data_IF_597809664861
#
_entry.id   IF_597809664861
#
_cell.length_a   1.000
_cell.length_b   1.000
_cell.length_c   1.000
_cell.angle_alpha   90.00
_cell.angle_beta   90.00
_cell.angle_gamma   90.00
#
_symmetry.space_group_name_H-M   'P 1'
#
loop_
_entity.id
_entity.type
_entity.pdbx_description
1 polymer ?
#
# COMPACT_ATOMS: atom_id res chain seq x y z
N UNK A 1 6.93 22.07 -15.17
CA UNK A 1 7.37 21.62 -14.11
C UNK A 1 5.44 21.20 -14.15
N UNK A 2 5.71 19.80 -13.76
CA UNK A 2 4.17 18.79 -13.76
C UNK A 2 4.00 18.43 -12.66
N UNK A 3 3.32 19.81 -11.41
CA UNK A 3 2.74 18.84 -10.08
C UNK A 3 2.01 17.75 -10.00
N UNK A 4 2.46 16.84 -8.99
CA UNK A 4 2.01 15.83 -8.80
C UNK A 4 0.73 16.19 -8.24
N UNK A 5 -0.50 15.01 -8.86
CA UNK A 5 -1.53 14.98 -7.82
C UNK A 5 -1.53 14.91 -6.47
N UNK A 6 -2.45 15.52 -5.46
CA UNK A 6 -2.60 15.32 -4.08
C UNK A 6 -3.10 14.35 -4.01
N UNK A 7 -2.71 13.21 -3.28
CA UNK A 7 -3.56 12.23 -2.71
C UNK A 7 -4.87 12.43 -2.12
N UNK A 8 -5.45 11.82 -2.25
CA UNK A 8 -7.23 11.91 -1.74
C UNK A 8 -7.55 11.37 -0.07
N UNK A 9 -6.13 10.44 0.37
CA UNK A 9 -6.34 9.95 1.82
C UNK A 9 -5.51 10.71 2.65
N UNK A 10 -6.72 11.12 3.46
CA UNK A 10 -6.72 12.00 4.51
C UNK A 10 -6.60 11.64 6.02
N UNK A 11 -6.86 10.36 6.03
CA UNK A 11 -6.76 9.51 7.33
C UNK A 11 -6.28 7.88 7.45
N UNK A 12 -5.23 8.15 8.09
CA UNK A 12 -4.38 6.76 8.23
C UNK A 12 -4.99 5.90 9.78
N UNK A 13 -4.75 4.68 9.34
CA UNK A 13 -5.71 4.18 10.29
C UNK A 13 -3.86 3.06 10.92
N UNK A 14 -3.66 3.46 12.21
CA UNK A 14 -2.84 3.04 12.74
C UNK A 14 -3.00 2.09 14.38
N UNK A 15 -2.97 0.54 13.77
CA UNK A 15 -3.46 -0.14 14.94
C UNK A 15 -4.86 0.42 15.46
N UNK A 16 -5.72 0.20 14.22
CA UNK A 16 -7.13 0.17 14.49
C UNK A 16 -7.22 1.60 14.68
N UNK A 17 -6.53 2.95 15.27
CA UNK A 17 -6.76 4.33 15.46
C UNK A 17 -6.92 5.52 14.24
N UNK A 18 -7.41 5.64 13.91
CA UNK A 18 -7.72 6.90 13.39
C UNK A 18 -6.81 8.02 13.54
N UNK A 19 -6.18 8.50 12.65
CA UNK A 19 -4.91 9.55 12.54
C UNK A 19 -4.87 10.60 11.50
N UNK A 20 -5.37 11.89 11.22
CA UNK A 20 -5.29 12.73 10.04
C UNK A 20 -3.87 12.57 10.01
N UNK A 21 -3.65 12.67 8.48
CA UNK A 21 -2.52 12.66 7.87
C UNK A 21 -2.27 14.38 7.67
N UNK A 22 -1.24 14.73 7.96
CA UNK A 22 -0.34 15.89 8.20
C UNK A 22 -0.43 16.18 6.31
N UNK A 23 -0.89 17.52 5.97
CA UNK A 23 -0.12 17.64 4.11
C UNK A 23 1.13 18.12 4.66
N UNK A 24 1.72 18.48 3.23
CA UNK A 24 3.11 18.50 3.06
C UNK A 24 3.43 19.87 3.06
N UNK A 25 4.06 20.44 4.23
CA UNK A 25 4.38 21.56 4.86
C UNK A 25 5.85 21.94 3.79
N UNK A 26 6.62 21.28 3.14
CA UNK A 26 7.47 21.98 2.48
C UNK A 26 7.14 23.34 1.45
N UNK A 27 7.94 24.17 0.94
CA UNK A 27 8.02 25.51 0.36
C UNK A 27 8.18 25.12 -1.22
N UNK A 28 8.36 23.63 -1.44
CA UNK A 28 8.51 23.31 -2.53
C UNK A 28 7.72 22.12 -2.83
N UNK A 29 7.95 21.66 -4.35
CA UNK A 29 6.99 19.97 -3.90
C UNK A 29 7.79 19.31 -3.17
N UNK A 30 7.63 18.21 -3.43
CA UNK A 30 7.98 16.96 -2.60
C UNK A 30 8.98 16.56 -3.83
N UNK A 31 10.08 16.20 -3.56
CA UNK A 31 11.22 15.93 -4.24
C UNK A 31 10.72 14.42 -4.37
N UNK A 32 9.95 13.42 -3.85
CA UNK A 32 9.79 12.18 -3.71
C UNK A 32 8.28 11.67 -4.52
N UNK A 33 7.39 11.92 -4.12
CA UNK A 33 6.00 12.25 -4.69
C UNK A 33 5.64 13.29 -5.30
N UNK A 34 6.27 14.68 -5.49
CA UNK A 34 5.88 15.54 -6.40
C UNK A 34 4.97 16.18 -6.22
N UNK A 35 4.17 15.95 -4.84
CA UNK A 35 3.01 17.12 -4.92
C UNK A 35 3.24 18.38 -4.06
N UNK A 36 2.83 19.29 -4.21
CA UNK A 36 2.36 21.11 -4.21
C UNK A 36 2.41 21.13 -2.37
N UNK A 37 3.42 21.79 -1.88
CA UNK A 37 2.74 22.37 -0.43
C UNK A 37 1.28 22.12 -0.17
N UNK A 38 0.69 22.10 1.20
CA UNK A 38 -0.49 21.75 1.27
C UNK A 38 -1.34 20.29 0.84
N UNK A 39 -0.79 19.98 -0.14
CA UNK A 39 -1.30 18.25 -0.41
C UNK A 39 -0.96 17.28 0.30
N UNK A 40 -2.03 16.54 -0.07
CA UNK A 40 -1.56 14.48 0.52
C UNK A 40 -0.70 14.23 -0.10
N UNK A 41 0.69 13.47 0.71
CA UNK A 41 1.59 12.66 0.19
C UNK A 41 0.96 11.71 -0.31
N UNK A 42 1.11 10.93 -1.43
CA UNK A 42 0.57 9.29 -1.92
C UNK A 42 0.93 8.46 -0.62
N UNK A 43 0.19 7.32 -0.20
CA UNK A 43 0.64 6.43 0.58
C UNK A 43 2.12 5.78 0.04
N UNK A 44 3.20 5.70 0.98
CA UNK A 44 4.58 4.95 0.35
C UNK A 44 5.70 6.25 0.36
N UNK A 45 4.98 7.41 0.16
CA UNK A 45 6.16 8.34 -0.06
C UNK A 45 7.28 8.49 0.68
N UNK A 46 8.40 8.43 0.52
CA UNK A 46 9.66 8.46 1.70
C UNK A 46 9.78 9.79 2.52
N UNK A 47 9.04 10.46 2.16
CA UNK A 47 9.20 12.46 2.98
C UNK A 47 7.50 12.27 3.87
N UNK A 48 6.74 11.04 3.78
CA UNK A 48 5.98 11.08 4.51
C UNK A 48 5.65 11.05 6.09
N UNK A 49 5.21 11.79 6.76
CA UNK A 49 5.25 12.23 8.30
C UNK A 49 4.09 11.43 9.00
N UNK A 50 4.59 10.32 10.11
CA UNK A 50 3.94 9.47 10.52
C UNK A 50 3.39 10.09 11.37
N UNK A 51 1.70 9.96 11.33
CA UNK A 51 0.66 11.00 11.99
C UNK A 51 0.76 10.79 13.46
N UNK A 52 1.09 9.79 14.17
CA UNK A 52 1.57 8.95 15.41
C UNK A 52 2.46 9.43 16.15
N UNK A 53 3.64 9.16 15.45
CA UNK A 53 4.46 9.84 16.20
C UNK A 53 5.96 10.85 15.72
N UNK A 54 5.43 11.21 14.44
CA UNK A 54 6.09 12.59 13.31
C UNK A 54 7.54 12.48 13.11
N UNK A 55 7.58 11.10 13.29
CA UNK A 55 8.83 10.02 12.43
C UNK A 55 8.39 9.97 10.53
N UNK A 56 9.69 9.47 9.96
CA UNK A 56 9.46 9.33 8.61
C UNK A 56 8.07 7.63 8.29
N UNK A 57 7.13 7.41 8.10
CA UNK A 57 5.94 7.43 7.81
C UNK A 57 6.76 5.38 7.79
N UNK A 58 7.57 5.46 7.12
CA UNK A 58 7.90 3.69 6.44
C UNK A 58 8.94 3.33 7.28
N UNK A 59 9.38 4.50 8.06
CA UNK A 59 10.68 4.22 8.73
C UNK A 59 10.33 3.96 10.56
N UNK A 60 9.00 4.48 11.12
CA UNK A 60 8.91 5.25 12.41
C UNK A 60 8.44 3.87 13.60
N UNK A 61 8.50 2.46 12.66
CA UNK A 61 7.92 1.61 13.73
C UNK A 61 6.96 1.59 14.24
N UNK A 62 5.68 2.09 13.94
CA UNK A 62 4.64 2.79 14.13
C UNK A 62 3.84 1.09 13.68
N UNK A 63 2.72 0.56 14.64
CA UNK A 63 1.83 -0.82 14.09
C UNK A 63 0.98 -0.14 13.14
N UNK A 64 0.75 -1.04 12.24
CA UNK A 64 0.02 -0.74 10.74
C UNK A 64 -1.28 -1.64 10.43
N UNK A 65 -2.25 -0.82 9.89
CA UNK A 65 -3.17 -2.16 9.65
C UNK A 65 -3.09 -3.07 8.64
N UNK A 66 -2.09 -2.79 7.42
CA UNK A 66 -1.75 -3.82 6.73
C UNK A 66 -1.12 -4.85 6.77
N UNK A 67 -0.19 -5.02 8.04
CA UNK A 67 0.38 -5.97 8.55
C UNK A 67 -0.08 -7.07 9.37
N UNK A 68 -1.36 -6.55 9.90
CA UNK A 68 -1.92 -7.58 10.37
C UNK A 68 -2.53 -9.18 9.69
N UNK A 69 -1.49 -9.86 9.77
CA UNK A 69 -2.11 -11.23 9.32
C UNK A 69 -3.58 -11.51 9.63
N UNK A 70 -4.58 -11.24 8.81
CA UNK A 70 -6.15 -11.89 8.17
C UNK A 70 -6.02 -12.60 7.69
N UNK A 71 -4.53 -13.56 7.46
CA UNK A 71 -4.89 -14.33 6.79
C UNK A 71 -4.85 -15.53 7.87
N UNK A 72 -6.23 -15.42 8.54
CA UNK A 72 -7.16 -16.75 9.63
C UNK A 72 -8.05 -16.77 8.51
N UNK A 73 -6.89 -17.73 7.38
CA UNK A 73 -7.98 -19.15 6.86
C UNK A 73 -6.35 -19.77 6.12
N UNK A 74 -5.73 -20.63 6.41
CA UNK A 74 -4.92 -21.19 5.34
C UNK A 74 -5.52 -22.45 5.37
N UNK A 75 -6.52 -22.84 5.83
CA UNK A 75 -6.95 -24.40 6.66
C UNK A 75 -8.48 -24.34 5.64
N UNK A 76 -9.31 -23.30 4.72
CA UNK A 76 -10.13 -23.37 4.04
C UNK A 76 -8.88 -23.09 2.17
N UNK A 77 -7.61 -23.87 2.40
CA UNK A 77 -7.15 -23.48 0.67
C UNK A 77 -7.39 -25.10 0.24
N UNK A 78 -7.94 -26.30 1.41
CA UNK A 78 -8.10 -27.83 0.49
C UNK A 78 -9.10 -27.69 -0.27
N UNK A 79 -9.72 -26.31 -0.96
CA UNK A 79 -10.11 -26.41 -2.52
C UNK A 79 -9.61 -26.05 -3.31
N UNK A 80 -8.14 -26.09 -3.13
CA UNK A 80 -7.45 -25.50 -4.26
C UNK A 80 -6.69 -26.58 -4.83
N UNK A 81 -7.45 -28.26 -4.60
CA UNK A 81 -6.67 -29.48 -5.18
C UNK A 81 -7.73 -29.84 -6.27
N UNK A 82 -8.80 -28.99 -6.59
CA UNK A 82 -9.58 -29.33 -7.70
C UNK A 82 -9.29 -28.72 -9.00
N UNK A 83 -8.24 -27.75 -8.56
CA UNK A 83 -7.30 -27.22 -9.87
C UNK A 83 -7.21 -27.75 -10.65
N UNK A 84 -6.47 -29.25 -10.53
CA UNK A 84 -5.43 -30.00 -11.48
C UNK A 84 -6.94 -31.06 -12.19
N UNK A 85 -8.04 -30.82 -12.18
CA UNK A 85 -9.07 -31.17 -13.34
C UNK A 85 -9.46 -30.13 -14.24
N UNK A 86 -9.20 -28.50 -14.21
CA UNK A 86 -8.92 -27.65 -15.48
C UNK A 86 -7.91 -28.42 -16.31
N UNK A 87 -8.71 -29.58 -17.33
CA UNK A 87 -7.73 -29.99 -18.36
C UNK A 87 -7.02 -28.79 -19.13
N UNK A 88 -6.07 -28.42 -19.47
CA UNK A 88 -5.58 -27.95 -19.94
C UNK A 88 -4.49 -29.43 -20.80
N UNK A 89 -5.20 -29.47 -21.95
CA UNK A 89 -5.21 -30.36 -22.89
C UNK A 89 -3.78 -29.20 -23.82
N UNK A 90 -2.72 -29.60 -23.31
CA UNK A 90 -1.45 -29.21 -23.62
C UNK A 90 -1.96 -30.15 -25.41
N UNK A 91 -2.46 -29.46 -26.18
CA UNK A 91 -2.36 -30.04 -27.84
C UNK A 91 -0.90 -30.08 -27.74
N UNK A 92 -0.49 -31.62 -27.62
CA UNK A 92 1.46 -31.40 -28.28
C UNK A 92 0.94 -32.12 -29.50
N UNK A 93 0.88 -31.31 -30.64
CA UNK A 93 0.79 -31.43 -31.64
C UNK A 93 1.84 -32.36 -32.00
N UNK A 94 1.58 -33.17 -33.50
CA UNK A 94 2.39 -34.48 -33.28
C UNK A 94 4.18 -33.81 -34.29
N UNK A 95 4.91 -33.92 -33.10
CA UNK A 95 6.77 -33.74 -34.24
C UNK A 95 6.87 -34.93 -35.06
N UNK A 96 7.16 -35.16 -36.54
CA UNK A 96 7.57 -35.31 -37.09
C UNK A 96 9.34 -35.59 -36.83
#
# INVERSE_FOLDING_TARGET
MTTGASCTVETLHLDGVPFDVAPHRGRDECGDCGVAPGGFHHIGCDMQGCPRCGGQLLMCGCPWDGLRDDVEDFDDLDDLDDLDDLDLSVEVGPGG
#
